data_IF_875030350885
#
_entry.id   IF_875030350885
#
_cell.length_a   1.000
_cell.length_b   1.000
_cell.length_c   1.000
_cell.angle_alpha   90.00
_cell.angle_beta   90.00
_cell.angle_gamma   90.00
#
_symmetry.space_group_name_H-M   'P 1'
#
loop_
_entity.id
_entity.type
_entity.pdbx_description
1 polymer ?
#
# COMPACT_ATOMS: atom_id res chain seq x y z
N UNK A 1 8.54 18.41 -13.53
CA UNK A 1 7.87 16.96 -13.49
C UNK A 1 6.43 17.20 -13.42
N UNK A 2 5.64 16.57 -14.14
CA UNK A 2 4.03 16.81 -13.69
C UNK A 2 3.64 16.18 -12.55
N UNK A 3 3.14 17.38 -11.98
CA UNK A 3 2.51 16.91 -10.85
C UNK A 3 1.27 16.04 -10.92
N UNK A 4 1.22 14.99 -10.33
CA UNK A 4 0.00 14.31 -10.46
C UNK A 4 -0.97 14.19 -9.43
N UNK A 5 -1.28 15.57 -8.47
CA UNK A 5 -1.94 15.89 -7.53
C UNK A 5 -2.87 14.42 -7.19
N UNK A 6 -1.81 13.27 -6.50
CA UNK A 6 -2.57 12.98 -5.36
C UNK A 6 -2.22 13.66 -4.25
N UNK A 7 -2.88 13.18 -2.93
CA UNK A 7 -2.95 14.27 -1.51
C UNK A 7 -0.60 14.72 -1.55
N UNK A 8 -0.22 14.99 -2.57
CA UNK A 8 0.87 15.39 -3.00
C UNK A 8 1.68 15.30 -4.06
N UNK A 9 2.53 16.08 -4.44
CA UNK A 9 2.87 16.19 -5.92
C UNK A 9 4.25 15.04 -6.79
N UNK A 10 4.58 14.59 -5.40
CA UNK A 10 5.86 13.71 -6.34
C UNK A 10 5.99 12.37 -7.18
N UNK A 11 6.06 11.78 -8.05
CA UNK A 11 6.17 10.73 -8.32
C UNK A 11 7.37 9.98 -7.59
N UNK A 12 7.11 8.71 -7.54
CA UNK A 12 6.37 7.73 -8.20
C UNK A 12 5.03 7.49 -7.19
N UNK A 13 3.76 7.63 -7.83
CA UNK A 13 2.64 7.10 -6.72
C UNK A 13 2.74 6.01 -6.16
N UNK A 14 2.35 5.70 -5.12
CA UNK A 14 2.41 4.63 -4.05
C UNK A 14 1.13 4.49 -3.40
N UNK A 15 0.22 4.61 -3.30
CA UNK A 15 -1.29 4.71 -2.85
C UNK A 15 -1.97 5.81 -3.09
N UNK A 16 -3.22 6.27 -3.46
CA UNK A 16 -3.99 7.31 -3.20
C UNK A 16 -3.74 8.60 -2.34
N UNK A 17 -3.19 8.05 -1.45
CA UNK A 17 -4.05 9.03 0.39
C UNK A 17 -2.54 8.83 1.12
N UNK A 18 -1.16 8.55 0.34
CA UNK A 18 0.02 8.59 1.02
C UNK A 18 1.02 8.36 0.67
N UNK A 19 1.99 7.96 1.00
CA UNK A 19 3.36 8.17 0.27
C UNK A 19 4.68 7.16 0.43
N UNK A 20 3.86 6.16 2.01
CA UNK A 20 4.95 5.14 2.50
C UNK A 20 4.81 3.82 1.72
N UNK A 21 5.17 2.77 2.09
CA UNK A 21 5.24 2.08 1.73
C UNK A 21 5.25 1.00 2.92
N UNK A 22 4.80 -0.18 3.08
CA UNK A 22 4.40 -0.43 4.70
C UNK A 22 5.21 -2.11 4.73
N UNK A 23 5.16 -2.67 5.87
CA UNK A 23 5.97 -4.13 6.12
C UNK A 23 5.19 -4.36 7.32
N UNK A 24 4.87 -5.68 7.68
CA UNK A 24 4.40 -6.20 8.79
C UNK A 24 5.88 -6.61 9.48
N UNK A 25 5.86 -5.84 10.65
CA UNK A 25 7.23 -6.62 11.44
C UNK A 25 6.72 -7.84 12.34
N UNK A 26 5.50 -8.21 12.62
CA UNK A 26 4.83 -9.41 13.22
C UNK A 26 3.69 -9.12 14.63
N UNK A 27 3.17 -9.93 15.00
CA UNK A 27 2.50 -9.78 16.11
C UNK A 27 3.06 -10.38 17.27
N UNK A 28 2.47 -9.00 18.54
CA UNK A 28 2.44 -9.63 19.80
C UNK A 28 1.44 -9.73 20.41
N UNK A 29 0.96 -10.48 21.88
CA UNK A 29 0.40 -10.79 22.53
C UNK A 29 0.02 -9.39 23.02
N UNK A 30 -1.25 -9.40 23.38
CA UNK A 30 -2.00 -8.53 24.89
C UNK A 30 -2.86 -9.11 25.48
N UNK A 31 -2.04 -9.08 27.03
CA UNK A 31 -2.78 -9.75 28.49
C UNK A 31 -4.19 -9.34 28.95
N UNK A 32 -4.79 -10.39 29.45
CA UNK A 32 -6.26 -9.93 30.00
C UNK A 32 -6.05 -7.99 30.51
N UNK A 33 -5.39 -8.12 31.29
CA UNK A 33 -5.02 -6.81 31.56
C UNK A 33 -4.19 -5.41 31.03
N UNK A 34 -4.52 -5.86 29.76
CA UNK A 34 -4.52 -4.84 28.18
C UNK A 34 -2.88 -4.51 28.51
N UNK A 35 -2.04 -4.92 29.21
CA UNK A 35 -0.69 -4.99 29.12
C UNK A 35 0.42 -5.60 27.85
N UNK A 36 1.36 -4.87 27.06
CA UNK A 36 1.87 -5.41 26.25
C UNK A 36 3.55 -5.31 26.77
N UNK A 37 4.56 -6.64 26.18
CA UNK A 37 5.85 -6.84 26.32
C UNK A 37 6.36 -7.59 25.40
N UNK A 38 7.41 -6.53 24.54
CA UNK A 38 7.81 -7.43 23.06
C UNK A 38 9.20 -6.81 22.68
N UNK A 39 10.16 -7.60 22.03
CA UNK A 39 10.69 -7.12 21.49
C UNK A 39 10.39 -6.25 20.23
N UNK A 40 11.53 -5.44 19.01
CA UNK A 40 11.11 -4.96 18.18
C UNK A 40 12.81 -4.89 17.77
N UNK A 41 12.73 -4.29 16.26
CA UNK A 41 14.11 -3.79 15.45
C UNK A 41 14.40 -2.83 15.77
N UNK A 42 15.62 -2.84 16.75
CA UNK A 42 16.61 -1.73 16.95
C UNK A 42 16.87 -0.56 15.76
N UNK A 43 16.51 0.41 15.66
CA UNK A 43 16.92 1.74 14.64
C UNK A 43 16.19 1.58 13.81
N UNK A 44 15.06 1.41 14.12
CA UNK A 44 13.62 1.27 12.55
C UNK A 44 12.83 2.29 13.04
N UNK A 45 12.26 2.76 12.39
CA UNK A 45 11.12 3.65 12.59
C UNK A 45 9.78 2.49 12.31
N UNK A 46 8.91 1.89 13.74
CA UNK A 46 7.87 1.40 13.99
C UNK A 46 6.81 2.30 14.58
N UNK A 47 5.38 1.67 14.19
CA UNK A 47 4.37 1.95 14.59
C UNK A 47 3.59 0.58 14.96
N UNK A 48 2.17 0.51 15.79
CA UNK A 48 1.37 -0.55 16.46
C UNK A 48 0.27 -0.17 16.41
N UNK A 49 -0.66 -1.16 16.09
CA UNK A 49 -1.87 -1.17 15.75
C UNK A 49 -2.17 -2.21 17.03
N UNK A 50 -3.71 -1.84 17.50
CA UNK A 50 -3.89 -2.54 18.58
C UNK A 50 -4.68 -3.60 17.63
N UNK A 51 -4.90 -4.78 18.01
CA UNK A 51 -5.81 -5.84 16.55
C UNK A 51 -6.87 -6.36 18.19
N UNK A 52 -8.32 -6.29 17.65
CA UNK A 52 -9.27 -7.48 17.96
C UNK A 52 -9.00 -9.13 18.06
N UNK A 53 -9.81 -9.66 18.02
CA UNK A 53 -9.73 -11.37 18.02
C UNK A 53 -10.07 -11.78 16.43
N UNK A 54 -10.29 -10.69 15.33
CA UNK A 54 -10.59 -11.21 14.01
C UNK A 54 -9.48 -10.31 13.38
N UNK A 55 -8.02 -9.88 13.86
CA UNK A 55 -7.10 -9.58 13.91
C UNK A 55 -7.39 -8.06 12.99
N UNK A 56 -8.25 -7.52 13.27
CA UNK A 56 -8.90 -6.55 12.65
C UNK A 56 -8.61 -4.89 13.68
N UNK A 57 -8.25 -3.90 12.88
CA UNK A 57 -7.39 -3.03 13.89
C UNK A 57 -8.62 -2.12 14.74
N UNK A 58 -8.47 -2.14 16.14
CA UNK A 58 -9.38 -1.24 17.19
C UNK A 58 -8.71 0.35 16.96
N UNK A 59 -7.16 0.27 16.82
CA UNK A 59 -6.59 1.57 16.76
C UNK A 59 -4.94 1.40 16.47
N UNK A 60 -4.77 2.88 15.69
CA UNK A 60 -3.57 2.45 15.40
C UNK A 60 -2.55 3.78 15.39
N UNK A 61 -1.47 3.74 16.08
CA UNK A 61 -0.38 4.65 16.00
C UNK A 61 -0.52 5.53 15.23
N UNK A 62 -0.81 6.80 14.80
CA UNK A 62 -0.21 7.51 13.70
C UNK A 62 0.87 8.44 13.24
N UNK A 63 1.55 8.34 14.88
CA UNK A 63 3.08 8.37 14.40
C UNK A 63 3.86 7.28 14.52
N UNK A 64 5.33 7.46 14.90
CA UNK A 64 5.70 6.25 15.27
C UNK A 64 7.14 6.04 16.29
N UNK A 65 7.89 5.34 16.84
CA UNK A 65 8.77 5.30 17.68
C UNK A 65 10.04 4.54 17.05
N UNK A 66 11.76 4.57 17.89
CA UNK A 66 12.26 4.16 17.36
C UNK A 66 12.94 4.04 18.48
N UNK A 67 13.48 2.66 19.10
CA UNK A 67 14.31 2.13 20.08
C UNK A 67 15.99 1.71 19.54
N UNK A 68 16.73 2.00 20.70
CA UNK A 68 18.40 1.76 20.58
C UNK A 68 18.51 0.20 20.79
N UNK A 69 19.83 -0.04 20.04
CA UNK A 69 19.77 -1.58 20.83
C UNK A 69 20.21 -1.58 22.15
N UNK A 70 19.49 -2.79 23.17
CA UNK A 70 18.99 -2.61 24.75
C UNK A 70 18.45 -1.63 25.18
N UNK A 71 18.03 -0.71 24.52
CA UNK A 71 16.83 0.33 25.20
C UNK A 71 15.56 -0.41 25.23
N UNK A 72 15.46 0.05 26.24
CA UNK A 72 13.66 -0.16 26.78
C UNK A 72 12.66 0.52 27.22
N UNK A 73 12.06 0.92 26.23
CA UNK A 73 10.83 2.04 26.44
C UNK A 73 9.35 1.48 26.35
N UNK A 74 9.07 2.63 27.46
CA UNK A 74 7.32 1.78 28.00
C UNK A 74 6.35 3.24 27.54
N UNK A 75 4.95 3.06 27.68
CA UNK A 75 3.86 4.34 27.41
C UNK A 75 3.04 3.77 28.23
N UNK A 76 2.09 4.54 29.01
CA UNK A 76 1.02 4.68 30.23
C UNK A 76 0.14 3.75 28.96
N UNK A 77 -0.04 4.13 28.22
CA UNK A 77 -1.34 3.74 27.31
C UNK A 77 -0.95 4.04 25.57
N UNK A 78 -2.48 3.78 24.70
CA UNK A 78 -2.13 4.19 23.16
C UNK A 78 -2.97 5.61 23.07
N UNK A 79 -1.81 6.43 23.03
CA UNK A 79 -1.90 8.02 23.19
C UNK A 79 -2.19 8.34 24.14
N UNK A 80 -2.15 7.86 25.66
CA UNK A 80 -1.83 8.83 26.68
C UNK A 80 -0.49 10.11 26.54
N UNK A 81 -0.65 10.75 27.81
CA UNK A 81 0.71 11.82 27.57
C UNK A 81 1.98 11.20 28.08
N UNK A 82 2.76 11.45 26.86
CA UNK A 82 3.72 10.93 27.20
C UNK A 82 5.01 11.49 27.93
N UNK A 83 4.50 12.53 28.98
CA UNK A 83 5.05 12.82 30.34
C UNK A 83 4.41 12.68 31.49
N UNK A 84 2.43 12.18 31.16
CA UNK A 84 2.12 11.19 32.26
C UNK A 84 3.07 10.07 33.37
N UNK A 85 3.26 10.72 34.25
CA UNK A 85 3.60 9.29 35.15
C UNK A 85 2.85 8.22 35.33
N UNK A 86 2.54 6.90 35.36
CA UNK A 86 1.77 6.11 35.82
C UNK A 86 0.99 6.66 37.40
N UNK A 87 -0.16 6.85 37.40
CA UNK A 87 -1.00 7.11 38.58
C UNK A 87 -0.39 5.92 39.46
N UNK A 88 -0.07 6.81 40.52
CA UNK A 88 0.47 5.81 42.08
C UNK A 88 -1.09 5.34 42.08
N UNK A 89 -1.45 4.38 41.58
CA UNK A 89 -2.72 3.19 41.64
C UNK A 89 -2.02 1.98 42.46
N UNK A 90 -2.62 1.21 43.59
CA UNK A 90 -2.04 0.34 43.44
C UNK A 90 -1.84 -1.01 43.02
N UNK A 91 -1.75 -0.71 41.45
CA UNK A 91 -2.30 -1.63 40.21
C UNK A 91 -0.60 -2.78 40.48
N UNK A 92 -0.99 -3.36 40.86
CA UNK A 92 -0.09 -4.99 40.52
C UNK A 92 0.67 -5.10 39.54
N UNK A 93 1.87 -5.16 39.43
CA UNK A 93 3.46 -5.43 37.89
C UNK A 93 2.17 -6.04 36.89
N UNK A 94 2.06 -5.16 35.95
CA UNK A 94 1.24 -5.94 34.65
C UNK A 94 1.84 -6.94 34.37
N UNK A 95 0.67 -7.98 34.03
CA UNK A 95 1.22 -9.53 33.78
C UNK A 95 2.12 -9.23 32.25
N UNK A 96 2.44 -8.44 31.59
CA UNK A 96 3.04 -8.84 30.50
C UNK A 96 4.60 -8.57 31.35
N UNK A 97 4.94 -7.55 32.44
CA UNK A 97 6.27 -7.52 32.83
C UNK A 97 6.89 -8.12 34.03
N UNK A 98 5.82 -9.73 33.78
CA UNK A 98 5.72 -11.00 34.78
C UNK A 98 7.23 -11.41 33.76
N UNK A 99 7.09 -11.96 32.94
CA UNK A 99 7.71 -12.78 32.11
C UNK A 99 8.81 -11.91 30.81
N UNK A 100 9.50 -12.47 30.28
CA UNK A 100 10.48 -12.04 29.19
C UNK A 100 9.52 -11.58 27.99
N UNK A 101 10.13 -10.43 27.42
CA UNK A 101 9.26 -9.61 26.12
C UNK A 101 8.93 -10.81 24.68
N UNK A 102 7.93 -10.86 24.24
CA UNK A 102 7.76 -11.68 23.50
C UNK A 102 8.32 -11.17 21.99
N UNK A 103 8.79 -12.22 21.73
CA UNK A 103 9.53 -12.35 20.30
C UNK A 103 8.47 -11.97 18.91
N UNK A 104 8.03 -10.98 17.83
CA UNK A 104 7.23 -10.75 16.94
C UNK A 104 7.28 -12.00 16.35
N UNK A 105 5.72 -12.27 16.33
CA UNK A 105 5.40 -13.38 15.33
C UNK A 105 5.07 -13.17 13.83
N UNK A 106 6.07 -14.11 13.01
CA UNK A 106 5.91 -13.77 11.51
C UNK A 106 4.69 -14.74 10.96
N UNK A 107 3.45 -14.73 10.52
CA UNK A 107 2.86 -15.77 9.79
C UNK A 107 3.72 -16.72 8.89
N UNK A 108 4.69 -15.74 8.20
CA UNK A 108 5.41 -16.54 6.85
C UNK A 108 7.13 -15.94 6.93
N UNK A 109 7.60 -15.68 8.41
CA UNK A 109 8.72 -15.82 8.93
C UNK A 109 10.04 -14.55 8.53
N UNK A 110 9.22 -13.89 7.62
CA UNK A 110 10.07 -12.76 7.20
C UNK A 110 9.17 -11.52 7.01
N UNK A 111 9.47 -10.55 7.20
CA UNK A 111 8.72 -9.30 6.34
C UNK A 111 8.83 -9.00 5.03
N UNK A 112 7.84 -8.86 4.90
CA UNK A 112 7.53 -8.73 3.32
C UNK A 112 6.87 -6.92 3.01
N UNK A 113 7.34 -6.26 1.68
CA UNK A 113 6.97 -5.09 1.53
C UNK A 113 5.18 -5.49 1.32
N UNK A 114 4.13 -4.56 1.73
CA UNK A 114 2.96 -4.75 1.42
C UNK A 114 2.82 -4.72 -0.05
N UNK A 115 2.06 -5.45 -0.71
CA UNK A 115 2.21 -5.14 -2.54
C UNK A 115 0.51 -5.38 -2.36
N UNK A 116 -0.94 -4.32 -3.13
CA UNK A 116 -1.88 -4.76 -3.23
C UNK A 116 -2.29 -6.14 -4.63
N UNK A 117 -1.12 -5.61 -5.12
CA UNK A 117 -1.57 -6.93 -6.19
C UNK A 117 -1.10 -8.46 -5.53
N UNK A 118 -0.13 -8.39 -4.92
CA UNK A 118 0.05 -9.72 -4.08
C UNK A 118 -0.64 -10.24 -3.31
N UNK A 119 -0.90 -9.56 -2.33
CA UNK A 119 -1.85 -9.55 -1.14
C UNK A 119 -3.41 -9.64 -1.36
N UNK A 120 -3.77 -9.19 -2.07
CA UNK A 120 -5.44 -8.67 -2.20
C UNK A 120 -6.31 -8.86 -3.21
N UNK A 121 -5.39 -8.70 -4.29
CA UNK A 121 -5.90 -8.77 -5.63
C UNK A 121 -6.26 -10.40 -6.20
N UNK A 122 -5.55 -11.42 -5.61
CA UNK A 122 -5.74 -12.86 -6.04
C UNK A 122 -6.96 -13.42 -5.35
N UNK A 123 -7.60 -12.44 -3.76
CA UNK A 123 -8.13 -13.01 -2.81
C UNK A 123 -9.57 -12.35 -3.77
N UNK A 124 -9.54 -11.46 -4.38
CA UNK A 124 -10.77 -10.98 -5.41
C UNK A 124 -10.72 -11.44 -7.20
N UNK A 125 -9.65 -12.23 -7.59
CA UNK A 125 -9.66 -12.66 -8.27
C UNK A 125 -10.61 -14.20 -8.29
N UNK A 126 -10.00 -14.50 -7.30
CA UNK A 126 -10.60 -16.25 -6.96
C UNK A 126 -12.34 -16.15 -6.44
N UNK A 127 -12.66 -14.71 -5.91
CA UNK A 127 -13.83 -15.14 -5.19
C UNK A 127 -14.94 -13.62 -6.12
N UNK A 128 -14.37 -12.79 -6.56
CA UNK A 128 -15.32 -11.46 -6.88
C UNK A 128 -15.35 -11.22 -8.21
N UNK A 129 -14.36 -11.95 -9.06
CA UNK A 129 -14.12 -10.79 -10.64
C UNK A 129 -15.34 -11.69 -11.11
N UNK A 130 -15.49 -12.87 -11.26
CA UNK A 130 -16.25 -14.12 -11.63
C UNK A 130 -17.74 -13.17 -12.20
N UNK A 131 -18.24 -12.11 -11.29
CA UNK A 131 -19.37 -11.12 -11.17
C UNK A 131 -18.94 -10.14 -11.36
N UNK A 132 -17.82 -9.43 -11.08
CA UNK A 132 -17.63 -8.09 -10.51
C UNK A 132 -16.33 -8.01 -11.51
N UNK A 133 -16.39 -8.27 -13.19
CA UNK A 133 -15.41 -7.67 -14.31
C UNK A 133 -16.28 -7.19 -15.35
N UNK A 134 -15.49 -6.29 -15.95
CA UNK A 134 -15.81 -5.89 -17.38
C UNK A 134 -17.04 -6.41 -18.22
N UNK A 135 -18.08 -5.47 -18.56
CA UNK A 135 -19.27 -6.48 -19.00
C UNK A 135 -20.23 -6.76 -18.50
N UNK A 136 -19.68 -7.33 -16.94
CA UNK A 136 -20.59 -7.84 -16.24
C UNK A 136 -21.81 -7.03 -15.31
N UNK A 137 -23.00 -7.44 -15.13
CA UNK A 137 -23.59 -6.15 -14.28
C UNK A 137 -23.33 -5.99 -13.12
N UNK A 138 -22.76 -6.43 -12.27
CA UNK A 138 -22.34 -6.54 -10.60
C UNK A 138 -21.10 -5.61 -11.18
N UNK A 139 -20.27 -5.14 -12.27
CA UNK A 139 -19.14 -4.59 -12.53
C UNK A 139 -19.45 -2.92 -12.77
N UNK A 140 -21.03 -2.73 -12.63
CA UNK A 140 -21.77 -1.14 -12.87
C UNK A 140 -21.83 -1.13 -11.92
N UNK A 141 -21.86 -1.48 -10.61
CA UNK A 141 -21.85 -1.30 -9.36
C UNK A 141 -20.47 -1.10 -8.40
N UNK A 142 -19.34 -1.80 -8.82
CA UNK A 142 -18.54 -1.96 -8.20
C UNK A 142 -17.11 -2.83 -9.13
N UNK A 143 -16.43 -2.74 -9.73
CA UNK A 143 -15.56 -3.39 -10.83
C UNK A 143 -14.69 -3.78 -10.07
N UNK A 144 -14.00 -5.21 -10.02
CA UNK A 144 -12.91 -5.75 -8.89
C UNK A 144 -12.14 -6.31 -9.91
N UNK A 145 -11.97 -5.93 -11.10
CA UNK A 145 -11.30 -6.77 -11.80
C UNK A 145 -9.34 -6.15 -11.92
N UNK A 146 -8.24 -7.24 -12.30
CA UNK A 146 -6.79 -6.78 -12.08
C UNK A 146 -6.30 -5.99 -12.49
N UNK A 147 -7.49 -5.36 -13.82
CA UNK A 147 -6.29 -4.99 -14.82
C UNK A 147 -5.97 -3.64 -14.46
N UNK A 148 -5.02 -3.54 -15.03
CA UNK A 148 -3.56 -2.78 -14.70
C UNK A 148 -4.53 -1.01 -15.54
N UNK A 149 -4.04 -0.15 -14.80
CA UNK A 149 -4.49 1.27 -15.53
C UNK A 149 -3.22 1.97 -15.39
N UNK A 150 -3.20 3.35 -15.68
CA UNK A 150 -2.19 4.29 -15.50
C UNK A 150 -1.14 4.08 -14.62
N UNK A 151 -1.83 4.34 -13.07
CA UNK A 151 -1.63 4.22 -12.35
C UNK A 151 -1.35 3.39 -11.12
N UNK A 152 -2.62 2.79 -10.96
CA UNK A 152 -3.07 1.29 -10.14
C UNK A 152 -3.41 0.13 -11.14
N UNK A 153 -4.38 -0.55 -10.39
CA UNK A 153 -5.21 -1.27 -11.18
C UNK A 153 -7.00 -1.41 -10.94
N UNK A 154 -7.68 -1.39 -12.01
CA UNK A 154 -9.25 -1.24 -11.80
C UNK A 154 -9.93 -1.31 -10.39
N UNK A 155 -9.83 -2.44 -9.80
CA UNK A 155 -10.27 -3.14 -8.72
C UNK A 155 -9.78 -1.57 -7.37
N UNK A 156 -8.52 -1.33 -7.32
CA UNK A 156 -7.82 -0.53 -5.90
C UNK A 156 -8.52 1.03 -6.48
N UNK A 157 -8.87 1.05 -7.68
CA UNK A 157 -9.37 2.59 -8.09
C UNK A 157 -10.73 2.56 -7.69
N UNK A 158 -11.17 1.71 -7.95
CA UNK A 158 -12.85 1.38 -7.72
C UNK A 158 -13.31 1.44 -6.20
N UNK A 159 -12.80 0.45 -5.43
CA UNK A 159 -12.87 0.49 -4.17
C UNK A 159 -12.44 1.38 -3.57
N UNK A 160 -11.43 2.68 -3.92
CA UNK A 160 -11.29 3.61 -2.94
C UNK A 160 -12.21 5.01 -3.57
N UNK A 161 -12.37 5.40 -5.01
CA UNK A 161 -13.29 6.15 -5.39
C UNK A 161 -14.83 5.82 -5.05
N UNK A 162 -15.23 5.04 -4.92
CA UNK A 162 -16.74 4.40 -4.25
C UNK A 162 -16.41 4.26 -2.94
N UNK A 163 -15.74 4.92 -2.15
CA UNK A 163 -15.45 4.37 -0.30
C UNK A 163 -15.82 3.42 -0.11
N UNK A 164 -15.89 2.42 -0.69
CA UNK A 164 -15.65 1.01 -0.15
C UNK A 164 -14.98 0.75 1.27
N UNK A 165 -13.73 1.56 1.28
CA UNK A 165 -12.44 1.39 2.05
C UNK A 165 -12.83 2.55 2.73
N UNK A 166 -12.89 2.69 4.48
CA UNK A 166 -12.63 3.84 4.50
C UNK A 166 -11.35 3.93 5.43
N UNK A 167 -10.09 3.90 4.69
CA UNK A 167 -8.82 4.71 4.88
C UNK A 167 -8.27 5.95 5.01
N UNK A 168 -7.87 6.95 5.82
CA UNK A 168 -7.45 8.17 6.02
C UNK A 168 -6.24 8.56 5.23
N UNK A 169 -5.34 7.71 4.95
CA UNK A 169 -4.51 8.96 4.22
C UNK A 169 -3.31 9.52 5.38
N UNK A 170 -3.06 10.56 5.41
CA UNK A 170 -2.47 11.04 5.81
C UNK A 170 -3.33 11.71 6.93
N UNK A 171 -4.78 11.96 6.66
CA UNK A 171 -5.50 12.18 7.26
C UNK A 171 -5.74 13.46 8.48
N UNK A 172 -6.81 14.03 9.28
CA UNK A 172 -6.02 15.18 9.91
C UNK A 172 -5.54 14.72 11.73
N UNK A 173 -4.68 15.63 11.65
CA UNK A 173 -3.82 15.61 12.90
C UNK A 173 -3.98 14.68 14.16
N UNK A 174 -5.63 15.57 14.34
CA UNK A 174 -5.99 14.75 15.58
C UNK A 174 -5.65 12.62 15.62
N UNK A 175 -5.78 12.02 17.15
CA UNK A 175 -6.25 11.27 17.40
C UNK A 175 -7.32 10.89 17.24
N UNK A 176 -7.74 9.53 15.73
CA UNK A 176 -8.54 9.05 15.08
C UNK A 176 -9.09 8.02 16.48
N UNK A 177 -10.96 8.10 16.82
CA UNK A 177 -11.40 7.34 17.70
C UNK A 177 -11.29 5.84 17.62
N UNK A 178 -11.20 4.76 18.01
CA UNK A 178 -10.91 3.41 18.31
C UNK A 178 -12.45 3.23 16.98
N UNK A 179 -12.28 2.42 15.97
CA UNK A 179 -12.93 1.63 15.45
C UNK A 179 -13.62 2.75 14.66
N UNK A 180 -13.12 4.24 14.46
CA UNK A 180 -13.40 5.03 13.32
C UNK A 180 -13.17 4.97 12.04
N UNK A 181 -12.15 4.28 11.86
CA UNK A 181 -11.26 3.81 10.49
C UNK A 181 -11.06 2.81 10.29
N UNK A 182 -10.46 2.26 9.34
CA UNK A 182 -10.02 0.86 8.92
C UNK A 182 -10.82 0.03 8.26
N UNK A 183 -10.81 -1.22 8.86
CA UNK A 183 -11.68 -2.54 8.50
C UNK A 183 -12.73 -2.29 8.90
N UNK A 184 -13.05 -2.12 10.64
CA UNK A 184 -13.98 -2.27 10.75
C UNK A 184 -15.29 -1.09 10.49
N UNK A 185 -14.72 0.53 9.76
CA UNK A 185 -15.20 1.19 9.13
C UNK A 185 -16.06 0.76 7.89
N UNK A 186 -15.44 0.18 7.04
CA UNK A 186 -15.23 -0.20 5.65
C UNK A 186 -16.58 -0.93 5.28
N UNK A 187 -16.99 -0.25 4.01
CA UNK A 187 -18.64 -0.96 3.72
C UNK A 187 -17.73 -2.19 2.76
N UNK A 188 -16.91 -2.75 2.75
CA UNK A 188 -16.58 -3.54 2.35
C UNK A 188 -16.57 -4.93 3.05
N UNK A 189 -15.59 -4.82 4.07
CA UNK A 189 -15.71 -5.42 5.69
C UNK A 189 -17.26 -6.04 6.22
N UNK A 190 -18.06 -4.83 5.73
CA UNK A 190 -19.45 -5.05 6.44
C UNK A 190 -20.01 -6.07 5.23
N UNK A 191 -19.99 -6.03 4.06
CA UNK A 191 -20.46 -6.91 3.02
C UNK A 191 -19.95 -8.02 3.72
N UNK A 192 -18.67 -8.40 3.83
CA UNK A 192 -17.73 -9.47 3.78
C UNK A 192 -18.48 -10.10 5.40
N UNK A 193 -18.66 -9.69 6.22
CA UNK A 193 -18.65 -10.09 7.36
C UNK A 193 -20.77 -10.97 7.24
N UNK A 194 -21.24 -9.51 6.62
CA UNK A 194 -23.05 -10.16 6.33
C UNK A 194 -23.02 -11.67 5.51
N UNK A 195 -21.68 -11.81 4.83
CA UNK A 195 -21.80 -12.68 3.81
C UNK A 195 -22.41 -12.19 2.51
N UNK A 196 -21.54 -13.21 0.97
CA UNK A 196 -22.15 -12.33 0.02
C UNK A 196 -22.47 -13.25 -0.87
N UNK A 197 -23.45 -13.77 -1.59
CA UNK A 197 -24.13 -14.89 -1.78
C UNK A 197 -23.11 -16.67 -1.55
N UNK A 198 -22.59 -17.20 -2.03
CA UNK A 198 -22.21 -18.28 -1.91
C UNK A 198 -20.51 -18.17 -1.53
N UNK A 199 -20.09 -16.72 -1.61
CA UNK A 199 -18.99 -16.45 -1.42
C UNK A 199 -18.36 -16.86 0.17
N UNK A 200 -17.15 -17.72 -0.03
CA UNK A 200 -16.72 -18.29 1.44
C UNK A 200 -15.28 -18.02 1.49
N UNK A 201 -15.05 -16.75 2.48
CA UNK A 201 -13.36 -16.78 2.18
C UNK A 201 -12.71 -17.45 3.60
N UNK A 202 -11.78 -17.84 3.20
CA UNK A 202 -10.85 -18.56 4.55
C UNK A 202 -10.43 -16.99 5.57
N UNK A 203 -10.02 -17.62 6.81
CA UNK A 203 -9.50 -16.99 7.35
C UNK A 203 -8.31 -16.21 7.17
N UNK A 204 -7.35 -16.59 6.44
CA UNK A 204 -6.47 -15.87 5.80
C UNK A 204 -6.79 -14.89 4.42
N UNK A 205 -7.81 -15.35 3.61
CA UNK A 205 -8.19 -14.41 2.41
C UNK A 205 -8.98 -12.89 3.35
N UNK A 206 -9.52 -13.41 4.26
CA UNK A 206 -10.20 -11.98 4.86
C UNK A 206 -9.07 -11.16 5.38
N UNK A 207 -7.91 -11.88 6.51
CA UNK A 207 -7.06 -11.05 7.00
C UNK A 207 -6.46 -10.70 5.50
N UNK A 208 -6.09 -10.58 4.92
CA UNK A 208 -5.38 -10.10 3.76
C UNK A 208 -6.16 -8.87 3.12
N UNK A 209 -7.06 -8.60 3.18
CA UNK A 209 -8.27 -7.84 2.80
C UNK A 209 -8.10 -6.81 3.95
N UNK A 210 -8.45 -7.25 5.44
CA UNK A 210 -8.24 -6.22 6.65
C UNK A 210 -7.50 -5.25 7.14
N UNK A 211 -6.26 -6.22 6.60
CA UNK A 211 -4.72 -5.93 7.07
C UNK A 211 -4.35 -4.92 6.16
N UNK A 212 -4.53 -4.94 5.12
CA UNK A 212 -4.85 -3.87 3.68
C UNK A 212 -5.26 -2.69 3.60
N UNK A 213 -6.32 -2.54 4.40
CA UNK A 213 -7.32 -1.78 4.44
C UNK A 213 -6.59 -0.99 5.85
N UNK A 214 -6.48 -1.79 7.12
CA UNK A 214 -5.68 -1.24 7.87
C UNK A 214 -4.80 -0.52 8.22
N UNK A 215 -3.41 -1.23 7.36
CA UNK A 215 -2.59 -0.91 6.42
C UNK A 215 -2.60 0.83 5.79
N UNK A 216 -3.69 1.26 5.74
CA UNK A 216 -4.59 2.58 5.34
C UNK A 216 -4.34 2.67 3.39
N UNK A 217 -4.17 1.34 3.05
CA UNK A 217 -4.45 0.83 1.59
C UNK A 217 -3.42 0.92 0.76
N UNK A 218 -2.11 0.86 1.46
CA UNK A 218 -0.69 0.75 -0.01
C UNK A 218 -1.26 -0.21 -1.32
N UNK A 219 -0.45 0.50 -2.33
CA UNK A 219 -0.83 -0.19 -3.42
C UNK A 219 0.45 -0.79 -3.80
N UNK A 220 1.66 0.08 -3.89
CA UNK A 220 2.87 -0.56 -4.41
C UNK A 220 3.85 -0.96 -3.41
N UNK A 221 4.83 -1.47 -3.35
CA UNK A 221 5.57 -1.93 -2.05
C UNK A 221 6.67 -1.51 -1.88
N UNK A 222 7.18 -0.50 -3.05
CA UNK A 222 8.42 0.17 -3.59
C UNK A 222 8.31 1.30 -3.96
N UNK A 223 9.76 2.67 -3.88
CA UNK A 223 9.24 3.75 -4.23
C UNK A 223 10.06 3.83 -5.42
N UNK A 224 11.00 3.21 -5.83
CA UNK A 224 11.39 2.98 -6.82
C UNK A 224 10.46 2.72 -8.22
N UNK A 225 11.07 3.12 -9.46
CA UNK A 225 10.26 3.27 -10.65
C UNK A 225 10.65 2.97 -11.68
N UNK A 226 9.74 2.25 -12.83
CA UNK A 226 10.30 2.34 -14.15
C UNK A 226 10.11 3.14 -15.14
N UNK A 227 9.03 4.10 -14.91
CA UNK A 227 9.03 5.21 -15.57
C UNK A 227 8.77 6.41 -15.56
N UNK A 228 9.89 6.73 -14.63
CA UNK A 228 10.24 8.08 -13.85
C UNK A 228 9.89 9.39 -14.39
N UNK A 229 9.46 9.61 -15.79
CA UNK A 229 9.26 10.60 -16.88
C UNK A 229 7.81 10.22 -17.12
N UNK A 230 6.94 9.37 -16.58
CA UNK A 230 5.75 9.24 -17.62
C UNK A 230 4.81 9.82 -15.96
N UNK A 231 3.37 9.81 -16.53
CA UNK A 231 2.14 9.98 -15.36
C UNK A 231 3.05 9.17 -14.51
N UNK A 232 2.48 9.54 -12.95
CA UNK A 232 2.66 9.66 -11.56
C UNK A 232 3.93 8.78 -11.26
N UNK A 233 5.23 8.65 -12.46
CA UNK A 233 6.01 7.73 -12.45
C UNK A 233 5.78 5.99 -12.59
N UNK A 234 4.56 5.28 -12.95
CA UNK A 234 3.81 4.98 -13.16
C UNK A 234 3.48 4.14 -14.36
N UNK A 235 2.76 5.47 -15.29
CA UNK A 235 2.59 4.71 -16.81
C UNK A 235 3.12 4.37 -17.31
N UNK A 236 2.70 3.16 -18.04
CA UNK A 236 3.73 2.70 -19.30
C UNK A 236 3.49 3.58 -21.03
N UNK A 237 2.43 4.35 -21.07
CA UNK A 237 2.33 5.58 -21.45
C UNK A 237 2.81 7.20 -21.67
N UNK A 238 3.50 7.47 -22.31
CA UNK A 238 4.27 8.46 -22.37
C UNK A 238 3.24 9.84 -22.45
N UNK A 239 3.88 11.76 -22.13
CA UNK A 239 3.01 12.17 -22.09
C UNK A 239 2.92 12.60 -23.57
N UNK A 240 2.93 12.28 -24.59
CA UNK A 240 2.75 12.52 -26.28
C UNK A 240 1.85 11.43 -26.40
N UNK A 241 1.80 10.18 -26.06
CA UNK A 241 0.44 9.19 -26.38
C UNK A 241 -0.56 9.42 -24.76
N UNK A 242 -0.35 9.87 -23.91
CA UNK A 242 -1.51 9.97 -23.44
C UNK A 242 -2.37 11.62 -23.72
N UNK A 243 -1.68 12.62 -24.22
CA UNK A 243 -2.23 13.38 -24.80
C UNK A 243 -3.22 13.06 -25.95
N UNK A 244 -2.30 12.34 -27.16
CA UNK A 244 -3.27 12.04 -28.55
C UNK A 244 -4.44 11.19 -28.03
N UNK A 245 -4.07 10.30 -26.93
CA UNK A 245 -5.54 9.56 -26.30
C UNK A 245 -6.16 10.77 -25.84
N UNK A 246 -5.93 11.55 -24.67
CA UNK A 246 -6.88 12.55 -24.39
C UNK A 246 -7.49 13.29 -25.33
N UNK A 247 -7.04 13.26 -26.70
CA UNK A 247 -7.28 14.32 -27.80
C UNK A 247 -8.79 13.72 -28.34
N UNK A 248 -8.10 11.97 -29.04
CA UNK A 248 -9.09 11.54 -29.12
C UNK A 248 -10.37 10.51 -28.62
N UNK A 249 -10.10 10.35 -27.03
CA UNK A 249 -11.27 9.98 -26.11
C UNK A 249 -11.85 10.89 -25.81
N UNK A 250 -11.28 12.06 -25.76
CA UNK A 250 -11.98 13.31 -24.23
C UNK A 250 -11.88 13.21 -23.39
N UNK A 251 -11.10 12.39 -22.59
CA UNK A 251 -11.01 11.79 -21.32
C UNK A 251 -9.62 12.69 -20.81
N UNK A 252 -9.54 13.27 -19.86
CA UNK A 252 -8.31 14.34 -19.24
C UNK A 252 -7.60 13.34 -18.49
N UNK A 253 -7.06 12.54 -18.99
CA UNK A 253 -5.70 11.79 -18.68
C UNK A 253 -5.24 12.50 -17.24
N UNK A 254 -4.36 13.26 -17.41
CA UNK A 254 -3.61 14.30 -16.91
C UNK A 254 -3.97 14.66 -15.04
N UNK A 255 -5.39 14.83 -15.92
CA UNK A 255 -6.63 15.76 -15.28
C UNK A 255 -7.04 14.40 -13.50
N UNK A 256 -7.30 13.70 -14.16
CA UNK A 256 -8.12 12.92 -13.53
C UNK A 256 -7.23 11.85 -12.78
N UNK A 257 -5.63 11.48 -13.02
CA UNK A 257 -4.90 11.59 -12.19
C UNK A 257 -4.74 12.09 -10.61
N UNK A 258 -5.39 12.64 -10.51
CA UNK A 258 -5.54 13.78 -9.13
C UNK A 258 -7.00 12.60 -8.15
N UNK A 259 -6.37 13.15 -6.86
CA UNK A 259 -7.23 12.47 -6.07
C UNK A 259 -8.73 12.96 -6.16
N UNK A 260 -9.19 14.15 -6.11
CA UNK A 260 -10.42 15.24 -6.06
C UNK A 260 -10.86 15.18 -7.47
N UNK A 261 -10.36 14.49 -8.68
CA UNK A 261 -10.96 14.67 -9.79
C UNK A 261 -11.31 12.84 -10.69
N UNK A 262 -11.05 12.12 -9.88
CA UNK A 262 -10.74 10.87 -10.49
C UNK A 262 -12.10 10.09 -10.95
N UNK A 263 -11.86 9.84 -12.32
CA UNK A 263 -13.36 9.31 -12.94
C UNK A 263 -13.01 7.75 -12.76
N UNK A 264 -12.12 7.51 -11.91
CA UNK A 264 -12.43 6.11 -11.98
C UNK A 264 -11.31 5.39 -13.04
N UNK A 265 -11.17 3.62 -12.80
CA UNK A 265 -10.28 3.32 -14.68
C UNK A 265 -10.98 3.79 -15.31
N UNK A 266 -10.28 4.07 -16.50
CA UNK A 266 -10.68 4.51 -18.07
C UNK A 266 -9.93 3.41 -19.19
N UNK A 267 -8.46 2.95 -19.17
CA UNK A 267 -7.83 2.41 -19.77
C UNK A 267 -7.69 1.32 -18.38
N UNK A 268 -7.27 -0.04 -19.54
CA UNK A 268 -7.17 -1.56 -19.07
C UNK A 268 -6.18 -1.78 -19.97
N UNK A 269 -4.84 -2.08 -19.54
CA UNK A 269 -3.69 -2.35 -20.46
C UNK A 269 -3.59 -3.99 -20.54
N UNK A 270 -4.68 -4.58 -19.48
CA UNK A 270 -4.64 -6.44 -19.87
C UNK A 270 -5.69 -6.50 -20.74
N UNK A 271 -6.58 -5.73 -20.94
CA UNK A 271 -7.65 -5.94 -22.13
C UNK A 271 -7.68 -5.08 -22.94
N UNK A 272 -7.04 -4.08 -23.58
CA UNK A 272 -7.15 -2.51 -24.31
C UNK A 272 -8.22 -2.34 -25.02
N UNK A 273 -9.51 -3.12 -25.49
CA UNK A 273 -10.54 -3.06 -25.58
C UNK A 273 -11.71 -2.68 -25.15
N UNK A 274 -11.46 -3.76 -23.95
CA UNK A 274 -12.90 -3.25 -22.71
C UNK A 274 -12.38 -2.03 -22.06
N UNK A 275 -11.47 -0.74 -22.66
CA UNK A 275 -11.07 0.49 -21.83
C UNK A 275 -12.02 1.40 -21.87
N UNK A 276 -12.83 1.75 -20.38
CA UNK A 276 -13.82 2.68 -20.92
C UNK A 276 -13.75 4.03 -21.69
N UNK A 277 -12.15 4.33 -21.81
CA UNK A 277 -12.26 5.19 -22.58
C UNK A 277 -12.63 5.35 -24.40
N UNK A 278 -12.77 4.07 -24.44
CA UNK A 278 -13.03 3.75 -26.22
C UNK A 278 -14.53 3.57 -26.50
N UNK A 279 -15.58 3.92 -25.14
CA UNK A 279 -17.25 3.36 -25.18
C UNK A 279 -18.01 4.43 -26.00
N UNK A 280 -17.10 6.01 -26.30
CA UNK A 280 -17.46 6.93 -27.06
C UNK A 280 -17.73 6.29 -28.11
N UNK A 281 -16.97 5.28 -29.03
CA UNK A 281 -16.68 5.08 -30.25
C UNK A 281 -18.08 4.44 -30.58
N UNK A 282 -18.73 4.40 -31.39
CA UNK A 282 -19.94 3.42 -31.68
C UNK A 282 -19.75 2.75 -33.19
N UNK A 283 -18.50 3.01 -33.80
CA UNK A 283 -18.31 2.49 -34.70
C UNK A 283 -16.77 1.99 -34.77
N UNK A 284 -16.41 0.55 -34.54
CA UNK A 284 -14.97 -0.04 -34.24
C UNK A 284 -13.79 -0.25 -34.91
N UNK A 285 -14.61 -0.01 -36.08
CA UNK A 285 -13.63 0.75 -37.70
C UNK A 285 -12.90 2.16 -37.92
N UNK A 286 -13.98 3.42 -36.95
CA UNK A 286 -13.57 4.50 -37.46
C UNK A 286 -11.81 4.26 -37.05
N UNK A 287 -10.88 5.29 -37.70
CA UNK A 287 -9.84 5.65 -37.66
C UNK A 287 -9.14 5.93 -36.09
N UNK A 288 -10.41 6.91 -35.33
CA UNK A 288 -9.74 7.30 -34.23
C UNK A 288 -10.01 6.27 -33.09
N UNK A 289 -11.18 5.35 -32.98
CA UNK A 289 -10.83 4.11 -32.43
C UNK A 289 -9.69 3.36 -32.21
N UNK A 290 -9.42 2.88 -33.74
CA UNK A 290 -8.39 2.23 -34.22
C UNK A 290 -6.49 2.50 -33.64
N UNK A 291 -6.68 3.99 -33.39
CA UNK A 291 -5.46 4.96 -33.26
C UNK A 291 -5.28 4.84 -31.49
N UNK A 292 -6.76 5.25 -30.57
CA UNK A 292 -7.22 4.90 -29.67
C UNK A 292 -6.73 3.92 -29.03
N UNK A 293 -7.32 2.79 -29.73
CA UNK A 293 -6.54 1.25 -29.30
C UNK A 293 -5.25 0.89 -29.27
N UNK A 294 -4.63 1.19 -30.44
CA UNK A 294 -3.50 1.15 -30.90
C UNK A 294 -2.04 1.96 -29.21
N UNK A 295 -2.66 3.02 -29.39
CA UNK A 295 -2.13 3.44 -28.12
C UNK A 295 -2.17 2.82 -26.98
N UNK A 296 -3.24 2.12 -26.33
CA UNK A 296 -3.47 1.24 -25.29
C UNK A 296 -2.85 0.00 -25.43
N UNK A 297 -2.70 -0.61 -26.31
CA UNK A 297 -1.71 -1.64 -26.85
C UNK A 297 -0.32 -1.63 -26.77
N UNK A 298 0.23 -0.78 -26.79
CA UNK A 298 1.42 -0.02 -26.95
C UNK A 298 1.67 0.04 -25.17
N UNK A 299 1.15 0.72 -24.41
CA UNK A 299 1.17 0.49 -22.88
C UNK A 299 0.96 -1.11 -22.94
N UNK A 300 0.20 -2.22 -22.99
CA UNK A 300 -0.06 -2.89 -22.60
C UNK A 300 1.36 -3.64 -23.02
N UNK A 301 1.85 -3.78 -24.40
CA UNK A 301 3.41 -4.10 -24.71
C UNK A 301 4.59 -3.58 -23.84
N UNK A 302 4.60 -2.33 -23.83
CA UNK A 302 5.46 -1.41 -22.83
C UNK A 302 5.42 -2.48 -21.59
N UNK A 303 3.97 -2.74 -20.66
CA UNK A 303 4.35 -3.07 -19.60
C UNK A 303 5.02 -4.66 -19.13
N UNK A 304 5.05 -5.37 -20.73
CA UNK A 304 5.46 -6.60 -20.57
C UNK A 304 7.03 -6.57 -20.83
N UNK A 305 7.42 -5.65 -21.84
CA UNK A 305 8.74 -5.00 -22.31
C UNK A 305 9.69 -4.65 -20.31
N UNK A 306 8.46 -3.70 -19.74
CA UNK A 306 9.48 -3.09 -19.14
C UNK A 306 8.37 -3.08 -17.72
N UNK A 307 8.10 -3.98 -16.96
CA UNK A 307 7.29 -3.90 -16.14
C UNK A 307 7.43 -3.15 -15.13
N UNK A 308 5.83 -2.84 -14.12
CA UNK A 308 6.25 -1.67 -13.04
C UNK A 308 6.16 -2.34 -11.77
N UNK A 309 6.54 -1.56 -10.50
CA UNK A 309 7.00 -2.44 -9.47
C UNK A 309 5.86 -3.06 -8.73
N UNK A 310 4.92 -3.76 -9.17
CA UNK A 310 3.52 -4.37 -9.23
C UNK A 310 3.90 -5.18 -9.81
N UNK A 311 5.08 -5.98 -10.80
CA UNK A 311 4.57 -7.19 -11.36
C UNK A 311 6.06 -7.46 -11.41
N UNK A 312 6.10 -8.87 -11.79
CA UNK A 312 7.12 -9.59 -12.04
C UNK A 312 8.04 -9.31 -12.89
N UNK A 313 9.89 -9.48 -12.81
CA UNK A 313 10.60 -9.20 -13.93
C UNK A 313 10.43 -7.31 -13.97
N UNK A 314 10.23 -6.65 -12.55
CA UNK A 314 10.05 -5.08 -12.50
C UNK A 314 11.77 -4.80 -12.31
N UNK A 315 12.40 -3.83 -13.04
CA UNK A 315 13.81 -3.36 -13.03
C UNK A 315 13.43 -1.73 -13.01
N UNK A 316 14.18 -1.23 -11.92
CA UNK A 316 13.87 0.27 -11.64
C UNK A 316 14.63 0.98 -12.96
N UNK A 317 14.45 2.25 -13.16
CA UNK A 317 15.05 2.97 -14.14
C UNK A 317 16.88 3.17 -13.16
N UNK A 318 17.58 3.81 -14.46
CA UNK A 318 19.17 3.36 -14.18
C UNK A 318 19.25 4.40 -12.89
N UNK A 319 18.52 5.79 -12.72
CA UNK A 319 18.30 6.86 -11.62
C UNK A 319 18.43 6.38 -10.38
N UNK A 320 17.02 5.31 -9.91
CA UNK A 320 16.55 4.65 -9.10
C UNK A 320 17.99 3.50 -8.78
N UNK A 321 18.30 2.81 -9.70
CA UNK A 321 19.18 1.69 -9.38
C UNK A 321 21.01 2.22 -8.69
N UNK A 322 20.90 3.27 -9.19
CA UNK A 322 22.48 3.93 -8.69
C UNK A 322 21.37 4.25 -7.17
N UNK A 323 20.05 5.19 -7.01
CA UNK A 323 19.95 5.54 -5.61
C UNK A 323 20.61 4.11 -4.69
N UNK A 324 19.77 2.98 -5.39
CA UNK A 324 19.98 1.91 -4.58
C UNK A 324 21.05 1.52 -4.25
N UNK A 325 22.07 1.30 -5.22
CA UNK A 325 23.40 0.63 -5.11
C UNK A 325 24.35 1.89 -3.39
N UNK A 326 23.97 3.53 -3.94
CA UNK A 326 24.19 4.21 -2.50
C UNK A 326 23.50 3.97 -1.31
N UNK A 327 22.30 3.32 -1.14
CA UNK A 327 21.36 2.81 -0.31
C UNK A 327 22.09 1.83 1.06
N UNK A 328 22.82 0.77 -0.50
CA UNK A 328 22.99 -0.73 -0.02
C UNK A 328 24.47 -0.38 0.33
N UNK A 329 25.49 0.06 -0.10
CA UNK A 329 26.68 0.60 0.10
C UNK A 329 26.62 1.15 1.48
N UNK A 330 25.87 2.68 1.99
CA UNK A 330 25.41 3.34 3.27
C UNK A 330 25.29 2.19 4.24
N UNK A 331 24.24 1.10 4.09
CA UNK A 331 23.92 0.45 5.18
C UNK A 331 24.94 -0.66 5.66
N UNK A 332 26.04 -1.38 4.45
CA UNK A 332 26.75 -1.94 4.80
C UNK A 332 27.83 -1.57 5.66
N UNK A 333 28.21 -0.03 5.30
CA UNK A 333 29.36 0.72 6.08
C UNK A 333 28.63 0.37 7.55
N UNK A 334 27.14 0.83 7.89
CA UNK A 334 26.66 1.02 9.21
C UNK A 334 26.77 -0.43 9.73
N UNK A 335 26.32 -1.49 9.38
CA UNK A 335 26.64 -2.79 9.65
C UNK A 335 27.78 -3.14 9.92
N UNK A 336 28.60 -3.15 9.22
CA UNK A 336 30.44 -3.11 9.74
C UNK A 336 30.91 -2.38 10.94
N UNK A 337 30.48 -0.93 10.70
CA UNK A 337 30.72 0.32 11.96
C UNK A 337 30.05 -0.80 12.98
N UNK A 338 28.83 -1.48 12.90
CA UNK A 338 28.53 -2.28 14.40
C UNK A 338 29.04 -3.24 14.72
N UNK A 339 29.27 -4.10 13.98
CA UNK A 339 29.76 -5.13 13.83
C UNK A 339 31.15 -4.71 14.57
N UNK A 340 31.86 -4.13 13.88
CA UNK A 340 33.21 -3.74 14.59
C UNK A 340 33.28 -3.35 16.22
N UNK A 341 31.84 -2.01 16.48
CA UNK A 341 32.14 -1.84 17.79
C UNK A 341 31.22 -3.24 19.12
N UNK A 342 30.50 -4.16 18.36
CA UNK A 342 30.50 -5.30 19.35
C UNK A 342 31.93 -6.61 19.62
N UNK A 343 32.90 -6.10 18.49
CA UNK A 343 33.70 -7.60 18.83
C UNK A 343 34.73 -6.17 18.90
N UNK A 344 34.87 -5.50 19.64
CA UNK A 344 35.62 -4.43 20.61
C UNK A 344 36.61 -4.24 19.22
N UNK A 345 36.45 -3.25 17.90
CA UNK A 345 37.67 -3.56 16.91
C UNK A 345 37.17 -2.15 16.49
N UNK A 346 38.45 -1.45 15.86
CA UNK A 346 38.54 -0.14 15.24
C UNK A 346 38.10 -0.40 13.48
N UNK A 347 37.26 0.70 13.69
CA UNK A 347 36.92 0.58 11.32
C UNK A 347 36.89 2.37 11.71
N UNK A 348 37.91 2.22 10.72
CA UNK A 348 37.87 3.14 9.77
C UNK A 348 37.26 3.45 8.63
N UNK A 349 36.52 5.08 8.23
CA UNK A 349 36.25 5.24 6.80
C UNK A 349 36.87 5.15 6.09
N UNK A 350 35.96 4.70 4.44
CA UNK A 350 37.74 4.67 3.36
C UNK A 350 37.12 6.03 2.94
N UNK A 351 38.62 7.13 2.74
CA UNK A 351 38.32 8.46 2.06
C UNK A 351 37.17 7.87 0.62
N UNK A 352 36.38 8.62 0.75
CA UNK A 352 35.82 8.80 -0.73
C UNK A 352 36.74 8.71 -1.85
N UNK A 353 36.72 7.59 -2.70
CA UNK A 353 37.03 7.88 -3.93
C UNK A 353 36.62 8.85 -4.90
#
# INVERSE_FOLDING_TARGET
>A
HASWGGQGVHCPAMNWHSFENKRILGIAPVEEDGSAYFEVPSDKFIYFQLLDENKMMVQSMRSGTIVQSGEQTGCVGCHENRRMALPQSPVKMPIALRRPPSKLQLPNGRPTLYSYMNEVQPVFDKHCVSCHDYGKKAAEKLNLARDRTNTFNTSYNELWRKKYIKSIGAGPSEIQKAYSWGSHASKLVKVLRAGHKDVKLTEAEFEAIVTWIDLNAPYYPRYDCAYPKNLTGRSPLNNKQLKRLSDLTKVPFSKIAAHNSNLGPQVSFDRPELSPCLQKFKDHTEPEYLEALAIIEAGSRMLKNRPRADMSGFEACPIDQRRQQQYIARQRVELNNRRSIQDGQKLYDTPPQ
#
